data_IF_815000604096
#
_entry.id   IF_815000604096
#
_cell.length_a   1.000
_cell.length_b   1.000
_cell.length_c   1.000
_cell.angle_alpha   90.00
_cell.angle_beta   90.00
_cell.angle_gamma   90.00
#
_symmetry.space_group_name_H-M   'P 1'
#
loop_
_entity.id
_entity.type
_entity.pdbx_description
1 polymer ?
#
# COMPACT_ATOMS: atom_id res chain seq x y z
N UNK A 1 -6.80 20.84 17.31
CA UNK A 1 -7.09 19.14 18.61
C UNK A 1 -8.26 18.49 18.27
N UNK A 2 -7.99 17.55 17.83
CA UNK A 2 -8.99 16.31 17.20
C UNK A 2 -9.83 15.27 18.46
N UNK A 3 -10.56 14.62 18.29
CA UNK A 3 -11.15 14.00 19.04
C UNK A 3 -10.78 12.24 19.18
N UNK A 4 -9.60 12.43 18.26
CA UNK A 4 -8.93 11.25 18.12
C UNK A 4 -7.70 11.07 19.11
N UNK A 5 -7.30 10.17 19.65
CA UNK A 5 -6.40 10.12 20.44
C UNK A 5 -5.11 9.09 19.85
N UNK A 6 -3.94 9.23 20.18
CA UNK A 6 -2.56 8.95 19.69
C UNK A 6 -2.55 7.14 19.89
N UNK A 7 -2.45 6.08 19.27
CA UNK A 7 -2.68 4.30 20.04
C UNK A 7 -1.48 4.21 21.19
N UNK A 8 -0.22 5.07 20.57
CA UNK A 8 0.79 4.94 21.80
C UNK A 8 0.74 5.12 22.69
N UNK A 9 0.84 7.05 22.59
CA UNK A 9 0.94 7.29 24.37
C UNK A 9 -0.43 8.12 24.87
N UNK A 10 -1.55 7.52 23.92
CA UNK A 10 -2.56 8.11 24.17
C UNK A 10 -3.55 9.40 24.03
N UNK A 11 -2.34 10.45 23.86
CA UNK A 11 -2.55 11.97 23.82
C UNK A 11 -3.44 12.47 22.70
N UNK A 12 -3.72 13.34 22.75
CA UNK A 12 -4.69 13.71 21.87
C UNK A 12 -4.09 14.26 20.13
N UNK A 13 -5.12 13.64 19.41
CA UNK A 13 -3.59 14.58 17.67
C UNK A 13 -4.00 15.60 17.73
N UNK A 14 -3.59 16.02 16.43
CA UNK A 14 -3.56 18.06 16.22
C UNK A 14 -3.51 17.72 14.48
N UNK A 15 -4.42 18.70 13.27
CA UNK A 15 -3.99 18.77 12.44
C UNK A 15 -3.86 19.97 12.09
N UNK A 16 -2.41 20.16 10.81
CA UNK A 16 -2.03 21.07 10.64
C UNK A 16 -1.45 20.69 8.91
N UNK A 17 -2.13 22.02 8.08
CA UNK A 17 -1.94 21.85 6.90
C UNK A 17 -2.34 20.52 6.12
N UNK A 18 -3.72 20.04 6.49
CA UNK A 18 -4.42 18.69 6.38
C UNK A 18 -3.30 17.60 6.45
N UNK A 19 -2.33 17.52 7.43
CA UNK A 19 -1.80 16.16 7.92
C UNK A 19 -2.38 16.32 9.27
N UNK A 20 -2.60 14.98 10.15
CA UNK A 20 -2.67 14.86 11.71
C UNK A 20 -1.53 14.11 12.12
N UNK A 21 -0.83 14.69 13.06
CA UNK A 21 0.05 13.99 13.88
C UNK A 21 -0.18 14.26 15.51
N UNK A 22 0.53 13.65 15.99
CA UNK A 22 0.95 13.59 17.36
C UNK A 22 2.26 14.64 17.69
N UNK A 23 2.06 15.67 18.66
CA UNK A 23 3.23 16.51 18.93
C UNK A 23 3.93 15.35 20.15
N UNK A 24 3.44 14.47 20.32
CA UNK A 24 4.63 13.66 21.85
C UNK A 24 5.49 13.02 21.05
N UNK A 25 4.85 12.44 20.00
CA UNK A 25 5.37 10.95 19.38
C UNK A 25 6.19 11.42 17.77
N UNK A 26 5.73 12.49 17.60
CA UNK A 26 5.57 12.99 15.86
C UNK A 26 4.71 12.28 14.72
N UNK A 27 5.56 12.92 13.65
CA UNK A 27 5.08 13.23 12.35
C UNK A 27 5.12 11.73 11.99
N UNK A 28 4.47 10.22 12.33
CA UNK A 28 4.84 8.75 12.06
C UNK A 28 3.67 8.80 10.93
N UNK A 29 4.54 8.49 9.54
CA UNK A 29 3.65 7.76 8.35
C UNK A 29 2.85 6.61 8.71
N UNK A 30 1.25 7.02 8.23
CA UNK A 30 0.73 5.87 9.10
C UNK A 30 0.92 4.48 8.50
N UNK A 31 1.35 4.07 9.35
CA UNK A 31 0.98 2.39 9.63
C UNK A 31 -0.07 1.93 10.25
N UNK A 32 -1.35 2.06 10.07
CA UNK A 32 -2.27 1.57 10.29
C UNK A 32 -3.49 2.46 10.80
N UNK A 33 -4.30 2.81 9.82
CA UNK A 33 -5.33 3.10 9.36
C UNK A 33 -6.19 1.65 8.96
N UNK A 34 -7.10 1.27 9.34
CA UNK A 34 -7.80 -0.16 8.46
C UNK A 34 -8.61 0.88 7.12
N UNK A 35 -7.46 0.22 6.08
CA UNK A 35 -7.73 0.88 5.04
C UNK A 35 -9.10 0.64 4.58
N UNK A 36 -9.35 2.10 3.90
CA UNK A 36 -11.13 2.14 3.43
C UNK A 36 -10.65 0.75 2.26
N UNK A 37 -11.81 -0.11 1.71
CA UNK A 37 -11.58 -0.88 0.45
C UNK A 37 -10.65 -1.03 -0.26
N UNK A 38 -9.24 -1.00 -0.35
CA UNK A 38 -8.25 -0.48 -0.85
C UNK A 38 -9.26 -0.97 -2.59
N UNK A 39 -8.68 0.26 -3.19
CA UNK A 39 -9.57 0.47 -4.26
C UNK A 39 -9.01 -1.17 -5.32
N UNK A 40 -9.57 -1.95 -6.47
CA UNK A 40 -9.11 -2.63 -7.11
C UNK A 40 -7.65 -2.50 -7.31
N UNK A 41 -7.61 -0.88 -8.10
CA UNK A 41 -6.17 -0.40 -8.93
C UNK A 41 -5.20 -0.44 -7.42
N UNK A 42 -5.81 -0.21 -6.57
CA UNK A 42 -4.24 0.02 -5.19
C UNK A 42 -3.78 -1.72 -4.58
N UNK A 43 -5.21 -2.75 -4.43
CA UNK A 43 -4.65 -3.74 -4.84
C UNK A 43 -3.92 -4.69 -5.48
N UNK A 44 -3.85 -4.06 -6.75
CA UNK A 44 -3.50 -4.93 -7.94
C UNK A 44 -2.16 -4.51 -7.92
N UNK A 45 -1.98 -3.17 -7.34
CA UNK A 45 -0.63 -2.22 -7.28
C UNK A 45 0.29 -3.10 -6.18
N UNK A 46 -0.32 -3.73 -4.99
CA UNK A 46 0.18 -4.24 -4.05
C UNK A 46 0.93 -5.75 -4.49
N UNK A 47 -0.18 -6.47 -5.14
CA UNK A 47 -0.07 -7.76 -5.60
C UNK A 47 1.74 -7.68 -6.44
N UNK A 48 1.32 -6.86 -7.24
CA UNK A 48 2.63 -6.62 -8.43
C UNK A 48 3.95 -6.51 -7.46
N UNK A 49 3.81 -5.75 -6.62
CA UNK A 49 4.89 -5.88 -5.26
C UNK A 49 5.47 -6.95 -4.79
N UNK A 50 4.51 -7.59 -4.39
CA UNK A 50 5.01 -8.82 -3.89
C UNK A 50 4.65 -10.05 -4.82
N UNK A 51 4.61 -9.68 -5.73
CA UNK A 51 5.17 -10.60 -7.32
C UNK A 51 6.94 -10.50 -7.56
N UNK A 52 6.72 -9.02 -7.69
CA UNK A 52 8.56 -9.13 -7.56
C UNK A 52 9.58 -9.26 -6.45
N UNK A 53 8.90 -9.32 -5.76
CA UNK A 53 9.43 -9.72 -3.97
C UNK A 53 9.71 -11.18 -4.09
N UNK A 54 8.83 -12.08 -4.82
CA UNK A 54 9.12 -13.13 -4.85
C UNK A 54 10.13 -13.26 -6.33
N UNK A 55 10.05 -13.19 -7.22
CA UNK A 55 11.05 -13.08 -8.20
C UNK A 55 12.56 -12.75 -7.68
N UNK A 56 12.52 -11.57 -7.40
CA UNK A 56 13.84 -11.48 -6.93
C UNK A 56 14.53 -12.51 -5.89
N UNK A 57 13.87 -13.57 -5.28
CA UNK A 57 14.22 -14.74 -4.78
C UNK A 57 13.86 -16.07 -5.31
N UNK A 58 13.13 -16.07 -6.45
CA UNK A 58 12.40 -17.69 -6.99
C UNK A 58 14.30 -17.62 -7.98
N UNK A 59 14.39 -19.09 -7.37
CA UNK A 59 15.86 -19.81 -8.14
C UNK A 59 15.37 -20.71 -9.40
N UNK A 60 13.91 -21.57 -9.26
CA UNK A 60 13.35 -22.46 -10.24
C UNK A 60 13.04 -22.12 -11.51
N UNK A 61 13.25 -21.71 -12.49
CA UNK A 61 13.18 -21.54 -14.11
C UNK A 61 11.85 -21.51 -14.39
N UNK A 62 11.11 -22.72 -13.79
CA UNK A 62 9.63 -23.06 -13.91
C UNK A 62 8.53 -21.87 -13.48
N UNK A 63 9.26 -21.86 -12.20
CA UNK A 63 8.55 -20.63 -10.69
C UNK A 63 8.59 -18.91 -11.98
N UNK A 64 10.11 -18.81 -12.10
CA UNK A 64 10.44 -17.52 -12.67
C UNK A 64 9.24 -17.36 -13.55
N UNK A 65 8.95 -18.16 -14.85
CA UNK A 65 8.27 -18.07 -15.86
C UNK A 65 6.81 -18.24 -15.51
N UNK A 66 6.50 -18.58 -14.74
CA UNK A 66 5.13 -18.27 -14.10
C UNK A 66 4.71 -17.10 -13.71
N UNK A 67 5.70 -16.78 -12.66
CA UNK A 67 5.33 -15.12 -12.00
C UNK A 67 5.80 -14.13 -12.76
N UNK A 68 6.37 -14.05 -13.96
CA UNK A 68 6.23 -13.09 -15.30
C UNK A 68 4.90 -12.97 -16.11
N UNK A 69 4.60 -14.17 -16.13
CA UNK A 69 3.30 -14.46 -16.79
C UNK A 69 2.29 -13.75 -15.97
N UNK A 70 2.03 -13.97 -14.59
CA UNK A 70 1.48 -13.58 -13.28
C UNK A 70 1.26 -11.86 -13.81
N UNK A 71 2.79 -11.09 -13.21
CA UNK A 71 2.92 -10.08 -13.32
C UNK A 71 2.67 -9.35 -15.01
N UNK A 72 2.59 -9.86 -15.88
CA UNK A 72 2.31 -9.70 -17.70
C UNK A 72 0.70 -9.53 -17.70
N UNK A 73 -0.15 -10.29 -16.84
CA UNK A 73 -1.42 -10.29 -16.88
C UNK A 73 -1.95 -9.22 -16.13
N UNK A 74 -1.30 -8.95 -14.72
CA UNK A 74 -1.56 -7.93 -13.77
C UNK A 74 -1.09 -6.41 -14.45
N UNK A 75 -0.06 -6.36 -14.88
CA UNK A 75 -0.22 -5.22 -15.60
C UNK A 75 -0.68 -4.56 -17.29
N UNK A 76 -0.86 -5.55 -17.66
CA UNK A 76 -2.26 -5.53 -18.87
C UNK A 76 -4.40 -5.09 -17.99
N UNK A 77 -3.82 -5.51 -16.98
CA UNK A 77 -5.29 -4.99 -16.11
C UNK A 77 -5.03 -3.43 -15.65
N UNK A 78 -3.63 -3.32 -14.78
CA UNK A 78 -3.21 -2.00 -14.79
C UNK A 78 -3.89 -0.87 -15.57
N UNK A 79 -2.63 -1.10 -16.67
CA UNK A 79 -3.13 -0.43 -18.18
C UNK A 79 -4.28 0.24 -18.72
N UNK A 80 -5.33 -0.94 -18.88
CA UNK A 80 -6.78 -1.07 -19.31
C UNK A 80 -7.21 0.24 -17.91
N UNK A 81 -6.90 -0.22 -16.57
CA UNK A 81 -7.55 0.50 -15.60
C UNK A 81 -6.97 2.32 -15.67
N UNK A 82 -5.70 2.57 -16.09
CA UNK A 82 -5.33 4.04 -16.18
C UNK A 82 -6.05 4.19 -17.92
N UNK A 83 -6.10 3.76 -18.58
CA UNK A 83 -6.54 4.14 -19.69
C UNK A 83 -8.30 4.37 -19.59
N UNK A 84 -8.87 4.44 -19.15
CA UNK A 84 -10.49 4.17 -19.25
C UNK A 84 -10.77 6.19 -18.30
N UNK A 85 -9.70 6.94 -18.21
CA UNK A 85 -9.51 8.43 -17.59
C UNK A 85 -10.46 9.07 -18.63
#
# INVERSE_FOLDING_TARGET
MLSVHCAECKGPLFEKEGRVFCPVCGERKERGKEAPEAGLEETLRRKLGELRARLEREEDHEQTMKILKEIDALVEVLRKLEGKG
#
